data_IF_869998966452
#
_entry.id   IF_869998966452
#
_cell.length_a   1.000
_cell.length_b   1.000
_cell.length_c   1.000
_cell.angle_alpha   90.00
_cell.angle_beta   90.00
_cell.angle_gamma   90.00
#
_symmetry.space_group_name_H-M   'P 1'
#
loop_
_entity.id
_entity.type
_entity.pdbx_description
1 polymer ?
#
# COMPACT_ATOMS: atom_id res chain seq x y z
N UNK A 1 -23.46 12.05 24.92
CA UNK A 1 -23.34 12.13 23.61
C UNK A 1 -22.10 11.26 23.07
N UNK A 2 -21.77 10.30 22.70
CA UNK A 2 -21.05 9.66 22.01
C UNK A 2 -20.27 10.23 20.87
N UNK A 3 -18.87 10.71 20.79
CA UNK A 3 -18.36 10.98 19.87
C UNK A 3 -18.36 10.36 18.95
N UNK A 4 -18.98 9.92 17.45
CA UNK A 4 -18.73 8.68 16.64
C UNK A 4 -17.65 8.93 16.06
N UNK A 5 -16.52 8.19 16.27
CA UNK A 5 -15.31 8.18 15.64
C UNK A 5 -15.15 7.63 14.81
N UNK A 6 -15.23 7.92 13.32
CA UNK A 6 -15.26 7.65 12.47
C UNK A 6 -14.03 6.98 11.88
N UNK A 7 -13.31 5.55 11.54
CA UNK A 7 -12.18 5.45 11.38
C UNK A 7 -11.41 5.74 9.90
N UNK A 8 -10.03 5.99 9.96
CA UNK A 8 -9.68 6.45 8.96
C UNK A 8 -9.86 5.36 7.84
N UNK A 9 -10.25 5.64 6.94
CA UNK A 9 -10.14 5.17 5.62
C UNK A 9 -8.96 5.14 5.15
N UNK A 10 -8.33 4.40 4.76
CA UNK A 10 -7.01 3.41 4.33
C UNK A 10 -7.23 2.99 2.84
N UNK A 11 -6.39 3.24 2.16
CA UNK A 11 -6.11 2.34 1.08
C UNK A 11 -5.64 1.03 0.91
N UNK A 12 -6.10 -0.26 0.32
CA UNK A 12 -5.98 -1.29 -0.01
C UNK A 12 -4.14 -1.50 -0.34
N UNK A 13 -3.76 -2.25 -0.47
CA UNK A 13 -2.68 -2.67 -0.66
C UNK A 13 -2.76 -2.68 -2.42
N UNK A 14 -1.81 -2.54 -3.16
CA UNK A 14 -1.38 -2.58 -4.48
C UNK A 14 -1.05 -4.09 -4.98
N UNK A 15 -1.81 -4.07 -6.38
CA UNK A 15 -1.19 -5.07 -6.39
C UNK A 15 -1.39 -5.02 -8.10
N UNK A 16 -0.20 -6.68 -8.36
CA UNK A 16 -0.19 -6.16 -9.86
C UNK A 16 -0.80 -6.45 -10.78
N UNK A 17 -1.40 -6.30 -12.00
CA UNK A 17 -2.58 -6.59 -12.62
C UNK A 17 -1.75 -8.12 -13.38
N UNK A 18 -2.59 -8.96 -13.04
CA UNK A 18 -2.02 -10.73 -13.57
C UNK A 18 -1.76 -10.57 -15.11
N UNK A 19 -2.61 -9.65 -16.02
CA UNK A 19 -3.06 -9.99 -17.32
C UNK A 19 -1.85 -9.29 -18.10
N UNK A 20 -0.50 -8.73 -17.13
CA UNK A 20 0.23 -7.29 -17.87
C UNK A 20 1.32 -8.16 -18.42
N UNK A 21 1.42 -7.71 -19.56
CA UNK A 21 2.52 -8.49 -20.98
C UNK A 21 3.64 -8.21 -20.62
N UNK A 22 4.62 -9.16 -19.82
CA UNK A 22 6.00 -9.18 -19.36
C UNK A 22 6.95 -8.73 -20.04
N UNK A 23 6.48 -9.20 -21.86
CA UNK A 23 7.96 -9.06 -22.55
C UNK A 23 7.08 -7.14 -22.71
N UNK A 24 6.32 -6.96 -23.11
CA UNK A 24 6.24 -4.83 -23.32
C UNK A 24 7.16 -4.10 -22.25
N UNK A 25 8.22 -3.69 -22.45
CA UNK A 25 9.15 -3.18 -21.04
C UNK A 25 8.26 -1.85 -20.83
N UNK A 26 7.52 -1.43 -21.91
CA UNK A 26 7.33 -0.46 -21.55
C UNK A 26 5.61 -0.16 -20.36
N UNK A 27 5.23 -1.35 -20.62
CA UNK A 27 3.86 -1.80 -20.16
C UNK A 27 4.78 -1.92 -18.46
N UNK A 28 5.54 -2.64 -18.43
CA UNK A 28 6.19 -3.12 -17.09
C UNK A 28 7.33 -2.11 -16.25
N UNK A 29 7.57 -1.36 -17.21
CA UNK A 29 7.71 -0.06 -16.30
C UNK A 29 6.74 0.87 -15.79
N UNK A 30 5.98 1.08 -16.43
CA UNK A 30 4.22 1.56 -15.94
C UNK A 30 4.35 0.96 -15.06
N UNK A 31 3.69 -0.05 -15.28
CA UNK A 31 3.32 -1.08 -13.87
C UNK A 31 4.09 -1.10 -12.63
N UNK A 32 5.24 -0.85 -12.54
CA UNK A 32 6.08 -0.55 -11.90
C UNK A 32 6.00 0.82 -10.93
N UNK A 33 5.79 1.56 -11.60
CA UNK A 33 5.93 3.01 -11.32
C UNK A 33 4.34 3.26 -10.88
N UNK A 34 3.70 2.50 -10.85
CA UNK A 34 1.85 2.67 -10.41
C UNK A 34 1.97 2.08 -8.94
N UNK A 35 2.57 0.93 -9.07
CA UNK A 35 3.29 0.27 -7.81
C UNK A 35 3.33 0.57 -6.54
N UNK A 36 4.91 1.45 -7.21
CA UNK A 36 5.37 2.45 -6.20
C UNK A 36 4.95 3.55 -5.67
N UNK A 37 4.13 4.07 -6.89
CA UNK A 37 3.22 5.56 -6.27
C UNK A 37 2.02 5.08 -4.93
N UNK A 38 1.00 3.70 -5.34
CA UNK A 38 0.23 3.11 -4.65
C UNK A 38 0.92 2.77 -2.99
N UNK A 39 2.06 2.36 -2.81
CA UNK A 39 2.92 2.19 -1.78
C UNK A 39 3.63 3.08 -1.12
N UNK A 40 3.81 4.46 -1.67
CA UNK A 40 3.93 5.81 -1.18
C UNK A 40 2.79 6.74 -0.36
N UNK A 41 1.99 6.43 -1.50
CA UNK A 41 0.41 6.66 -0.60
C UNK A 41 0.04 6.16 0.70
N UNK A 42 0.33 4.98 0.54
CA UNK A 42 0.16 3.96 1.86
C UNK A 42 1.25 4.18 3.09
N UNK A 43 2.06 4.63 2.67
CA UNK A 43 3.11 4.67 3.62
C UNK A 43 2.48 6.28 4.41
N UNK A 44 2.17 6.97 3.40
CA UNK A 44 1.54 8.44 4.02
C UNK A 44 0.44 8.63 4.91
N UNK A 45 -0.76 7.52 4.68
CA UNK A 45 -1.88 7.54 4.98
C UNK A 45 -1.53 7.37 6.41
N UNK A 46 -0.69 6.09 6.19
CA UNK A 46 0.01 5.79 7.97
C UNK A 46 0.61 6.75 8.73
N UNK A 47 1.67 7.50 8.09
CA UNK A 47 1.98 8.53 8.66
C UNK A 47 0.88 10.11 9.07
N UNK A 48 -0.04 10.40 8.19
CA UNK A 48 -1.23 10.67 8.86
C UNK A 48 -2.26 10.28 10.12
N UNK A 49 -2.24 9.01 9.95
CA UNK A 49 -2.96 8.42 10.88
C UNK A 49 -2.11 8.61 12.67
N UNK A 50 -0.33 8.27 12.38
CA UNK A 50 0.14 8.49 13.64
C UNK A 50 -0.08 9.93 13.93
N UNK A 51 0.05 11.12 13.28
CA UNK A 51 0.39 12.57 13.24
C UNK A 51 -1.62 12.54 14.28
N UNK A 52 -2.68 11.89 13.73
CA UNK A 52 -4.24 12.24 14.34
C UNK A 52 -4.52 12.04 15.89
N UNK A 53 -3.22 10.77 16.20
CA UNK A 53 -3.23 10.23 17.26
C UNK A 53 -2.55 10.94 17.79
N UNK A 54 -1.51 11.43 17.78
CA UNK A 54 -0.37 12.49 18.45
C UNK A 54 -1.06 13.83 18.23
N UNK A 55 -2.32 13.93 17.66
CA UNK A 55 -2.90 15.38 18.12
C UNK A 55 -4.26 15.29 18.97
N UNK A 56 -4.94 13.75 18.64
CA UNK A 56 -5.62 13.71 19.55
C UNK A 56 -5.28 13.40 21.26
N UNK A 57 -3.89 12.80 21.58
CA UNK A 57 -3.58 12.54 22.55
C UNK A 57 -3.02 14.33 23.30
N UNK A 58 -2.77 15.10 22.55
CA UNK A 58 -2.35 16.25 23.45
C UNK A 58 -3.70 17.21 23.21
N UNK A 59 -4.52 17.02 22.42
CA UNK A 59 -5.91 17.74 22.52
C UNK A 59 -6.77 17.35 24.08
N UNK A 60 -7.14 15.85 24.36
CA UNK A 60 -7.17 14.95 25.15
C UNK A 60 -6.67 14.68 26.53
N UNK A 61 -5.65 15.48 26.83
CA UNK A 61 -5.08 15.37 27.72
C UNK A 61 -4.95 13.91 28.76
N UNK A 62 -5.35 13.95 30.09
CA UNK A 62 -5.75 12.68 30.95
C UNK A 62 -6.91 11.79 30.49
N UNK A 63 -7.38 12.72 29.85
CA UNK A 63 -8.96 11.61 29.00
C UNK A 63 -8.20 10.35 27.50
N UNK A 64 -6.95 11.05 27.29
CA UNK A 64 -6.51 9.92 25.83
C UNK A 64 -6.84 8.20 25.62
N UNK A 65 -6.82 7.84 26.96
CA UNK A 65 -6.82 6.85 26.72
C UNK A 65 -8.44 6.15 26.18
N UNK A 66 -9.65 7.03 26.70
CA UNK A 66 -10.99 6.10 26.14
C UNK A 66 -11.20 7.00 25.31
N UNK A 67 -10.82 8.64 24.57
CA UNK A 67 -11.63 8.80 23.74
C UNK A 67 -10.55 8.59 22.32
N UNK A 68 -9.10 8.56 22.70
CA UNK A 68 -8.55 8.10 21.28
C UNK A 68 -7.85 6.56 20.81
N UNK A 69 -8.45 5.88 22.02
CA UNK A 69 -8.32 4.11 21.78
C UNK A 69 -8.96 3.42 19.97
N UNK A 70 -9.88 4.57 19.26
CA UNK A 70 -10.26 3.95 17.93
C UNK A 70 -8.78 3.62 17.58
N UNK A 71 -8.05 5.28 17.48
CA UNK A 71 -7.05 5.47 16.50
C UNK A 71 -5.74 4.77 16.60
N UNK A 72 -5.42 4.25 18.24
CA UNK A 72 -4.50 3.75 18.52
C UNK A 72 -4.63 1.97 18.44
N UNK A 73 -6.03 1.52 18.57
CA UNK A 73 -6.15 0.74 17.65
C UNK A 73 -6.44 0.06 16.58
N UNK A 74 -6.50 0.98 15.53
CA UNK A 74 -6.74 1.06 14.23
C UNK A 74 -4.64 0.78 13.69
N UNK A 75 -3.99 2.11 14.53
CA UNK A 75 -2.71 2.05 14.01
C UNK A 75 -1.74 0.92 14.65
N UNK A 76 -2.31 0.19 15.73
CA UNK A 76 -1.59 -1.51 16.22
C UNK A 76 -2.29 -2.26 14.92
N UNK A 77 -3.46 -2.31 14.81
CA UNK A 77 -3.79 -3.35 13.66
C UNK A 77 -2.83 -3.18 12.00
N UNK A 78 -2.57 -2.09 11.53
CA UNK A 78 -2.00 -1.53 10.62
C UNK A 78 -0.43 -2.03 11.06
N UNK A 79 0.10 -1.26 12.03
CA UNK A 79 1.03 -2.12 12.23
C UNK A 79 1.97 -3.34 12.48
N UNK A 80 0.78 -4.42 12.65
CA UNK A 80 0.59 -5.81 12.25
C UNK A 80 0.99 -6.06 11.10
N UNK A 81 -0.02 -5.05 9.82
CA UNK A 81 -0.12 -5.76 8.44
C UNK A 81 0.83 -5.14 7.90
N UNK A 82 1.57 -3.98 8.42
CA UNK A 82 3.66 -3.43 8.20
C UNK A 82 4.40 -4.91 8.45
N UNK A 83 4.35 -5.62 9.43
CA UNK A 83 5.17 -6.41 9.82
C UNK A 83 4.88 -7.81 9.40
N UNK A 84 3.98 -8.47 8.49
CA UNK A 84 3.83 -8.89 7.53
C UNK A 84 3.98 -9.14 6.53
N UNK A 85 4.33 -7.82 5.65
CA UNK A 85 4.79 -7.26 4.76
C UNK A 85 4.36 -6.11 4.03
N UNK A 86 4.82 -5.34 4.29
CA UNK A 86 4.59 -3.82 4.00
C UNK A 86 5.15 -3.23 2.57
N UNK A 87 6.29 -3.51 2.65
CA UNK A 87 7.07 -3.80 1.53
C UNK A 87 7.54 -4.57 1.42
N UNK A 88 6.05 -4.77 0.04
CA UNK A 88 6.76 -6.19 -0.95
C UNK A 88 7.63 -5.88 -2.77
N UNK A 89 8.53 -6.52 -2.44
CA UNK A 89 9.35 -5.82 -3.51
C UNK A 89 8.02 -5.83 -4.65
N UNK A 90 8.71 -5.21 -6.01
CA UNK A 90 8.05 -5.32 -6.95
C UNK A 90 7.82 -7.10 -7.49
N UNK A 91 6.96 -7.61 -7.79
CA UNK A 91 7.32 -8.89 -8.46
C UNK A 91 6.10 -9.40 -9.67
N UNK A 92 7.19 -9.56 -10.64
CA UNK A 92 6.71 -9.85 -11.73
C UNK A 92 6.37 -11.81 -11.92
N UNK A 93 5.33 -11.97 -11.63
CA UNK A 93 4.63 -13.27 -11.52
C UNK A 93 4.42 -13.53 -13.43
N UNK A 94 5.14 -14.02 -14.02
CA UNK A 94 5.39 -14.62 -15.67
C UNK A 94 5.45 -15.86 -15.50
N UNK A 95 4.81 -16.74 -16.33
CA UNK A 95 5.77 -18.12 -17.06
C UNK A 95 7.02 -18.09 -17.13
N UNK A 96 8.00 -19.18 -17.63
CA UNK A 96 9.00 -19.28 -17.58
C UNK A 96 9.13 -18.55 -18.99
N UNK A 97 10.63 -18.31 -19.01
CA UNK A 97 10.82 -17.54 -20.86
C UNK A 97 10.52 -18.57 -21.42
N UNK A 98 9.97 -18.43 -22.79
CA UNK A 98 9.83 -19.09 -23.82
C UNK A 98 11.19 -19.14 -25.14
N UNK A 99 11.75 -20.14 -24.99
CA UNK A 99 13.18 -20.05 -25.64
C UNK A 99 13.52 -19.20 -26.94
N UNK A 100 12.35 -18.26 -27.76
CA UNK A 100 12.58 -17.85 -28.73
C UNK A 100 11.36 -16.86 -28.99
N UNK A 101 12.28 -15.42 -28.71
CA UNK A 101 10.83 -14.47 -29.24
C UNK A 101 11.05 -14.53 -30.77
N UNK A 102 10.84 -14.23 -31.45
CA UNK A 102 11.14 -14.61 -33.15
C UNK A 102 11.19 -13.04 -33.26
N UNK A 103 12.44 -12.24 -33.31
CA UNK A 103 12.88 -10.66 -33.67
C UNK A 103 11.89 -10.12 -34.93
N UNK A 104 11.65 -9.30 -35.28
CA UNK A 104 10.67 -8.40 -35.90
C UNK A 104 11.27 -8.66 -37.43
N UNK A 105 12.49 -9.17 -37.33
CA UNK A 105 13.49 -9.68 -38.80
C UNK A 105 12.90 -10.82 -39.61
N UNK A 106 12.49 -11.33 -39.20
CA UNK A 106 12.02 -13.35 -39.19
C UNK A 106 10.79 -13.28 -39.81
N UNK A 107 10.38 -12.35 -40.38
CA UNK A 107 8.76 -12.37 -40.65
C UNK A 107 8.49 -12.27 -42.26
N UNK A 108 9.78 -12.19 -43.15
CA UNK A 108 9.51 -11.89 -44.58
C UNK A 108 9.80 -12.82 -45.20
#
# INVERSE_FOLDING_TARGET
>A
MAATHEPMQISPMPTIDPDLNVYDRAAVVKSRDEFFREQMVRIQEVTVLRDKMRWCYRREGVNHLQNCRHLSQQYLDLMKEMRTGWIKPFKLSGPPIPERVPTAHEAE
#
